data_IF_629292889555
#
_entry.id   IF_629292889555
#
_cell.length_a   1.000
_cell.length_b   1.000
_cell.length_c   1.000
_cell.angle_alpha   90.00
_cell.angle_beta   90.00
_cell.angle_gamma   90.00
#
_symmetry.space_group_name_H-M   'P 1'
#
loop_
_entity.id
_entity.type
_entity.pdbx_description
1 polymer ?
#
# COMPACT_ATOMS: atom_id res chain seq x y z
N UNK A 1 28.84 12.85 -14.36
CA UNK A 1 27.54 12.46 -13.02
C UNK A 1 26.77 13.91 -12.41
N UNK A 2 27.52 14.69 -12.12
CA UNK A 2 26.72 16.27 -11.90
C UNK A 2 25.93 16.67 -12.58
N UNK A 3 26.17 16.57 -14.16
CA UNK A 3 25.10 17.54 -14.32
C UNK A 3 23.55 16.16 -14.73
N UNK A 4 23.99 15.35 -14.98
CA UNK A 4 22.05 14.42 -15.14
C UNK A 4 21.78 14.48 -13.59
N UNK A 5 22.44 14.18 -12.65
CA UNK A 5 22.08 14.08 -10.88
C UNK A 5 21.29 15.68 -10.87
N UNK A 6 22.00 16.58 -11.31
CA UNK A 6 21.36 18.10 -11.02
C UNK A 6 20.16 18.37 -12.16
N UNK A 7 20.25 17.45 -13.32
CA UNK A 7 18.81 17.57 -14.08
C UNK A 7 17.33 16.96 -13.33
N UNK A 8 17.99 15.58 -12.92
CA UNK A 8 16.84 14.80 -11.72
C UNK A 8 16.38 15.36 -10.95
N UNK A 9 17.26 16.20 -10.23
CA UNK A 9 16.95 16.87 -9.12
C UNK A 9 15.65 18.24 -9.22
N UNK A 10 16.14 18.78 -10.55
CA UNK A 10 15.49 19.85 -10.92
C UNK A 10 14.10 19.79 -11.73
N UNK A 11 14.39 18.53 -12.26
CA UNK A 11 13.30 17.82 -12.72
C UNK A 11 12.07 16.98 -11.52
N UNK A 12 12.09 17.11 -10.71
CA UNK A 12 11.98 16.92 -9.13
C UNK A 12 10.91 18.19 -8.57
N UNK A 13 11.83 19.32 -8.62
CA UNK A 13 11.85 20.13 -7.21
C UNK A 13 11.47 21.72 -8.12
N UNK A 14 11.93 21.62 -9.44
CA UNK A 14 10.95 22.76 -10.16
C UNK A 14 9.93 22.73 -10.20
N UNK A 15 8.50 22.02 -10.02
CA UNK A 15 7.42 21.63 -10.22
C UNK A 15 6.42 22.23 -9.07
N UNK A 16 7.19 21.64 -7.90
CA UNK A 16 6.91 21.62 -7.00
C UNK A 16 7.32 23.15 -6.16
N UNK A 17 8.44 24.03 -6.49
CA UNK A 17 8.86 25.57 -6.43
C UNK A 17 6.99 26.13 -7.21
N UNK A 18 7.33 25.65 -8.16
CA UNK A 18 6.06 26.59 -9.18
C UNK A 18 4.50 26.14 -8.81
N UNK A 19 4.20 25.21 -7.81
CA UNK A 19 3.12 25.02 -7.16
C UNK A 19 3.33 25.87 -5.97
N UNK A 20 4.19 25.73 -5.12
CA UNK A 20 4.53 26.82 -3.83
C UNK A 20 3.87 28.53 -4.47
N UNK A 21 5.07 28.71 -5.37
CA UNK A 21 5.01 29.87 -6.23
C UNK A 21 3.40 30.97 -6.12
N UNK A 22 2.58 29.53 -6.94
CA UNK A 22 0.99 30.14 -7.04
C UNK A 22 0.05 29.67 -5.86
N UNK A 23 0.61 29.45 -4.94
CA UNK A 23 -0.37 29.65 -4.01
C UNK A 23 -0.86 30.55 -3.40
N UNK A 24 -1.20 31.12 -2.71
CA UNK A 24 -2.25 32.37 -2.40
C UNK A 24 -1.98 32.09 -0.90
N UNK A 25 -0.50 32.16 -0.44
CA UNK A 25 0.20 32.70 1.39
C UNK A 25 -0.74 33.45 2.06
N UNK A 26 -1.46 34.41 1.52
CA UNK A 26 -2.71 35.23 2.21
C UNK A 26 -3.88 34.51 2.93
N UNK A 27 -4.06 33.67 2.08
CA UNK A 27 -5.66 32.79 2.39
C UNK A 27 -4.98 31.57 2.77
N UNK A 28 -4.09 31.17 2.80
CA UNK A 28 -3.25 29.78 2.93
C UNK A 28 -3.86 28.96 4.56
N UNK A 29 -4.15 29.77 5.30
CA UNK A 29 -4.36 29.49 6.59
C UNK A 29 -5.73 29.30 6.79
N UNK A 30 -6.85 30.57 5.68
CA UNK A 30 -8.30 30.19 6.20
C UNK A 30 -8.56 28.96 5.18
N UNK A 31 -7.87 29.05 4.10
CA UNK A 31 -8.44 27.99 3.21
C UNK A 31 -8.39 26.36 3.97
N UNK A 32 -7.07 26.14 4.76
CA UNK A 32 -6.60 24.82 5.38
C UNK A 32 -7.37 24.67 6.81
N UNK A 33 -8.12 25.79 6.94
CA UNK A 33 -8.31 25.52 8.37
C UNK A 33 -10.34 25.75 7.90
N UNK A 34 -10.45 25.81 6.70
CA UNK A 34 -11.86 25.76 6.37
C UNK A 34 -12.85 24.25 6.44
N UNK A 35 -13.70 24.34 7.02
CA UNK A 35 -14.89 23.13 7.31
C UNK A 35 -14.59 22.34 6.28
N UNK A 36 -14.65 22.51 5.41
CA UNK A 36 -14.53 21.41 4.00
C UNK A 36 -13.05 20.65 3.36
N UNK A 37 -12.27 21.89 3.85
CA UNK A 37 -10.46 21.09 4.02
C UNK A 37 -10.29 20.11 5.01
N UNK A 38 -10.58 20.91 6.35
CA UNK A 38 -10.48 19.49 6.69
C UNK A 38 -11.48 18.28 7.36
N UNK A 39 -12.69 18.54 6.71
CA UNK A 39 -13.70 17.37 6.56
C UNK A 39 -12.83 16.55 5.47
N UNK A 40 -12.46 16.76 4.35
CA UNK A 40 -11.71 16.44 3.47
C UNK A 40 -10.66 15.74 3.57
N UNK A 41 -9.35 16.37 4.52
CA UNK A 41 -8.27 16.11 4.79
C UNK A 41 -8.42 14.29 5.77
N UNK A 42 -9.60 14.72 7.08
CA UNK A 42 -9.74 14.02 7.87
C UNK A 42 -10.31 12.48 7.11
N UNK A 43 -11.13 12.67 6.52
CA UNK A 43 -11.41 11.59 5.34
C UNK A 43 -10.25 11.08 4.20
N UNK A 44 -9.24 11.85 3.83
CA UNK A 44 -8.10 10.74 3.60
C UNK A 44 -7.56 10.19 4.05
N UNK A 45 -7.01 11.25 5.39
CA UNK A 45 -6.23 9.88 6.60
C UNK A 45 -7.06 9.18 6.97
N UNK A 46 -8.42 8.99 7.47
CA UNK A 46 -9.06 7.67 7.97
C UNK A 46 -9.41 6.59 6.60
N UNK A 47 -9.43 6.76 5.30
CA UNK A 47 -9.35 6.06 4.33
C UNK A 47 -7.82 5.24 4.47
N UNK A 48 -7.03 6.41 4.33
CA UNK A 48 -5.63 6.11 3.63
C UNK A 48 -4.73 4.96 5.08
N UNK A 49 -5.20 5.53 6.46
CA UNK A 49 -5.35 4.54 7.53
C UNK A 49 -5.82 3.07 7.38
N UNK A 50 -7.04 3.22 6.81
CA UNK A 50 -7.45 1.76 6.97
C UNK A 50 -7.18 0.87 5.70
N UNK A 51 -6.56 1.44 4.59
CA UNK A 51 -6.60 0.77 3.52
C UNK A 51 -5.03 0.70 4.13
N UNK A 52 -4.14 1.18 4.25
CA UNK A 52 -2.74 0.76 4.95
C UNK A 52 -3.22 -0.61 5.72
N UNK A 53 -3.58 -0.15 7.02
CA UNK A 53 -4.15 -1.22 7.92
C UNK A 53 -4.44 -2.56 7.07
N UNK A 54 -5.54 -2.78 6.35
CA UNK A 54 -6.29 -3.59 5.22
C UNK A 54 -4.54 -4.66 4.60
N UNK A 55 -3.47 -3.80 4.01
CA UNK A 55 -2.62 -3.91 3.09
C UNK A 55 -1.73 -4.79 4.31
N UNK A 56 -1.20 -3.98 5.03
CA UNK A 56 -0.73 -4.54 6.54
C UNK A 56 -1.11 -6.32 6.98
N UNK A 57 -2.57 -6.62 7.05
CA UNK A 57 -3.38 -7.65 7.40
C UNK A 57 -3.14 -8.41 6.34
N UNK A 58 -2.95 -8.20 4.63
CA UNK A 58 -3.10 -9.03 3.65
C UNK A 58 -1.84 -9.19 2.99
N UNK A 59 -0.90 -7.72 2.97
CA UNK A 59 0.40 -7.97 2.08
C UNK A 59 1.65 -8.61 3.14
N UNK A 60 1.28 -8.22 4.55
CA UNK A 60 2.65 -9.06 5.60
C UNK A 60 2.51 -11.03 5.17
N UNK A 61 1.31 -11.11 5.37
CA UNK A 61 0.91 -12.70 5.57
C UNK A 61 1.52 -13.29 3.74
N UNK A 62 1.17 -12.16 2.77
CA UNK A 62 1.44 -12.74 1.45
C UNK A 62 3.02 -12.33 0.98
N UNK A 63 3.55 -11.37 1.79
CA UNK A 63 4.88 -11.33 1.38
C UNK A 63 6.19 -12.11 2.07
N UNK A 64 5.45 -12.94 3.06
CA UNK A 64 5.96 -13.99 4.00
C UNK A 64 6.12 -15.51 3.08
N UNK A 65 4.70 -15.60 2.39
CA UNK A 65 4.54 -16.74 1.85
C UNK A 65 5.39 -16.64 0.30
N UNK A 66 5.49 -15.50 -0.36
CA UNK A 66 6.40 -14.92 -1.54
C UNK A 66 8.10 -15.53 -0.87
N UNK A 67 8.08 -15.02 -0.11
CA UNK A 67 9.50 -14.89 0.50
C UNK A 67 10.01 -15.99 1.34
N UNK A 68 8.93 -17.10 1.51
CA UNK A 68 9.30 -18.55 1.92
C UNK A 68 8.70 -19.63 0.59
N UNK A 69 8.48 -19.25 -0.27
CA UNK A 69 8.33 -20.42 -1.22
C UNK A 69 9.22 -20.04 -2.44
N UNK A 70 9.19 -21.39 -3.59
CA UNK A 70 10.06 -21.78 -4.30
C UNK A 70 10.21 -20.60 -5.50
N UNK A 71 10.79 -20.64 -6.31
CA UNK A 71 11.36 -19.61 -6.96
C UNK A 71 10.00 -19.65 -8.37
N UNK A 72 9.57 -20.50 -8.56
CA UNK A 72 8.30 -20.14 -10.01
C UNK A 72 7.24 -19.97 -9.09
N UNK A 73 6.61 -20.08 -7.54
CA UNK A 73 5.73 -19.47 -6.98
C UNK A 73 5.99 -18.04 -6.92
N UNK A 74 7.26 -17.73 -6.26
CA UNK A 74 7.32 -16.34 -5.96
C UNK A 74 7.46 -15.70 -7.01
N UNK A 75 8.25 -16.14 -8.07
CA UNK A 75 8.03 -15.26 -9.45
C UNK A 75 6.44 -14.87 -10.04
N UNK A 76 5.57 -16.43 -9.83
CA UNK A 76 4.05 -15.92 -10.14
C UNK A 76 3.70 -14.98 -9.34
N UNK A 77 3.98 -14.93 -8.31
CA UNK A 77 3.08 -13.99 -7.43
C UNK A 77 3.57 -12.66 -7.27
N UNK A 78 4.63 -12.62 -7.64
CA UNK A 78 5.61 -11.02 -7.76
C UNK A 78 5.35 -10.43 -9.09
N UNK A 79 4.85 -11.16 -10.00
CA UNK A 79 4.21 -10.86 -11.08
C UNK A 79 2.47 -10.52 -10.88
N UNK A 80 1.83 -11.29 -10.11
CA UNK A 80 0.59 -10.72 -9.77
C UNK A 80 0.96 -9.45 -8.79
N UNK A 81 1.32 -9.43 -7.83
CA UNK A 81 1.59 -8.00 -7.17
C UNK A 81 1.61 -7.32 -8.17
N UNK A 82 2.60 -7.48 -9.12
CA UNK A 82 3.18 -6.02 -9.87
C UNK A 82 2.21 -5.49 -11.08
N UNK A 83 1.28 -6.70 -11.02
CA UNK A 83 0.20 -5.81 -12.00
C UNK A 83 -0.80 -4.75 -11.92
N UNK A 84 -1.05 -4.10 -10.19
CA UNK A 84 -1.60 -2.70 -9.99
C UNK A 84 -0.83 -1.75 -10.66
N UNK A 85 0.74 -1.97 -10.17
CA UNK A 85 1.80 -1.31 -10.63
C UNK A 85 1.42 -0.51 -12.13
N UNK A 86 1.37 -1.82 -13.02
CA UNK A 86 1.66 -0.99 -14.81
C UNK A 86 -0.23 -0.62 -15.49
N UNK A 87 -1.07 -0.87 -14.51
CA UNK A 87 -2.04 -0.54 -14.80
C UNK A 87 -2.28 0.71 -14.68
N UNK A 88 -2.58 1.35 -15.65
CA UNK A 88 -3.03 3.05 -15.73
C UNK A 88 -4.56 2.66 -14.50
N UNK A 89 -4.58 3.96 -13.49
CA UNK A 89 -5.53 4.44 -12.53
C UNK A 89 -6.82 4.10 -13.10
N UNK A 90 -7.44 4.47 -14.22
CA UNK A 90 -8.56 4.75 -14.57
C UNK A 90 -8.84 2.87 -14.98
N UNK A 91 -8.07 1.79 -15.16
CA UNK A 91 -8.16 0.41 -15.50
C UNK A 91 -8.53 -0.27 -13.98
N UNK A 92 -7.61 0.04 -13.32
CA UNK A 92 -7.91 -0.38 -12.08
C UNK A 92 -9.03 0.21 -10.98
N UNK A 93 -9.44 0.92 -11.15
CA UNK A 93 -11.02 1.64 -10.96
C UNK A 93 -12.11 0.59 -11.86
N UNK A 94 -12.27 0.85 -12.63
CA UNK A 94 -12.88 -0.29 -13.57
C UNK A 94 -12.97 -1.11 -13.24
N UNK A 95 -11.80 -2.51 -13.11
CA UNK A 95 -11.61 -3.50 -12.76
C UNK A 95 -12.20 -3.84 -11.26
N UNK A 96 -11.84 -2.88 -10.28
CA UNK A 96 -13.08 -2.65 -9.34
C UNK A 96 -13.78 -2.69 -9.30
N UNK A 97 -15.02 -2.07 -10.02
CA UNK A 97 -16.07 -1.69 -10.22
C UNK A 97 -16.76 -3.38 -11.19
N UNK A 98 -16.25 -3.34 -11.78
CA UNK A 98 -16.48 -4.48 -12.70
C UNK A 98 -16.69 -5.77 -11.23
N UNK A 99 -15.67 -5.59 -10.29
CA UNK A 99 -15.28 -6.82 -9.37
C UNK A 99 -17.18 -6.55 -8.36
N UNK A 100 -16.80 -5.50 -7.77
CA UNK A 100 -17.68 -5.25 -6.89
C UNK A 100 -19.10 -4.29 -6.58
N UNK A 101 -19.29 -4.18 -7.95
CA UNK A 101 -20.47 -3.61 -8.94
C UNK A 101 -21.76 -4.33 -8.31
N UNK A 102 -22.67 -3.73 -8.46
CA UNK A 102 -24.35 -4.12 -7.69
C UNK A 102 -24.52 -5.75 -8.54
N UNK A 103 -24.50 -5.53 -9.74
CA UNK A 103 -24.52 -6.91 -10.78
C UNK A 103 -23.45 -7.86 -10.57
N UNK A 104 -21.99 -7.54 -9.79
CA UNK A 104 -21.60 -8.87 -9.52
C UNK A 104 -21.68 -10.24 -8.95
N UNK A 105 -21.77 -11.13 -8.93
CA UNK A 105 -21.78 -12.11 -7.97
C UNK A 105 -21.12 -11.83 -6.78
N UNK A 106 -19.94 -10.98 -6.47
CA UNK A 106 -19.13 -10.45 -5.20
C UNK A 106 -19.75 -9.62 -4.62
N UNK A 107 -19.93 -8.45 -5.84
CA UNK A 107 -20.63 -7.26 -5.35
C UNK A 107 -22.39 -7.61 -4.34
N UNK A 108 -22.76 -8.46 -5.39
CA UNK A 108 -24.51 -9.32 -4.34
C UNK A 108 -24.23 -9.52 -2.90
N UNK A 109 -23.04 -10.60 -3.34
CA UNK A 109 -22.45 -11.07 -2.03
C UNK A 109 -22.28 -10.28 -0.86
N UNK A 110 -21.49 -8.89 -0.78
CA UNK A 110 -21.06 -8.22 -0.19
C UNK A 110 -22.02 -7.36 0.55
N UNK A 111 -22.85 -7.32 -0.28
CA UNK A 111 -24.45 -6.18 -0.19
C UNK A 111 -25.37 -7.02 0.73
N UNK A 112 -25.42 -8.95 0.64
CA UNK A 112 -26.43 -9.52 1.36
C UNK A 112 -25.79 -9.58 2.71
N UNK A 113 -24.26 -9.89 2.63
CA UNK A 113 -23.95 -10.14 3.60
C UNK A 113 -23.35 -8.79 4.96
N UNK A 114 -23.34 -7.87 4.61
CA UNK A 114 -22.93 -6.51 5.14
C UNK A 114 -24.51 -5.88 4.67
N UNK A 115 -25.10 -5.43 3.95
CA UNK A 115 -25.61 -4.33 3.69
C UNK A 115 -25.49 -3.42 3.21
N UNK A 116 -24.06 -3.56 2.52
CA UNK A 116 -22.97 -2.10 2.01
C UNK A 116 -23.02 -2.44 0.98
N UNK A 117 -23.78 -1.23 0.03
CA UNK A 117 -23.48 -1.22 -1.25
C UNK A 117 -22.18 -0.81 -1.50
N UNK A 118 -21.03 -1.08 -2.12
CA UNK A 118 -19.87 -0.81 -2.12
C UNK A 118 -19.52 0.44 -3.10
N UNK A 119 -20.12 0.47 -4.26
CA UNK A 119 -19.89 1.54 -5.38
C UNK A 119 -20.10 2.85 -5.02
N UNK A 120 -19.61 3.55 -4.94
CA UNK A 120 -19.38 5.21 -4.48
C UNK A 120 -19.71 5.56 -2.84
N UNK A 121 -18.48 4.43 -2.18
CA UNK A 121 -18.77 4.72 -0.81
C UNK A 121 -17.10 4.58 -0.13
N UNK A 122 -17.43 4.73 1.23
CA UNK A 122 -16.19 4.97 1.51
C UNK A 122 -15.12 3.38 1.43
N UNK A 123 -16.29 2.39 1.76
CA UNK A 123 -15.27 1.16 1.77
C UNK A 123 -14.99 1.32 0.60
N UNK A 124 -15.37 1.37 -1.19
CA UNK A 124 -14.50 1.43 -1.85
C UNK A 124 -13.35 2.23 -2.02
N UNK A 125 -13.58 3.42 -1.77
CA UNK A 125 -12.56 3.98 -1.61
C UNK A 125 -11.28 3.14 -0.71
N UNK A 126 -11.37 2.90 0.35
CA UNK A 126 -10.55 1.95 0.98
C UNK A 126 -9.78 0.87 0.15
N UNK A 127 -10.74 0.45 -0.84
CA UNK A 127 -10.32 -1.05 -2.01
C UNK A 127 -9.40 -0.42 -2.54
N UNK A 128 -9.61 0.53 -3.21
CA UNK A 128 -9.23 1.17 -4.28
C UNK A 128 -7.68 1.47 -3.95
N UNK A 129 -7.64 2.33 -2.68
CA UNK A 129 -6.13 2.54 -2.22
C UNK A 129 -5.55 1.61 -1.67
N UNK A 130 -6.03 0.59 -1.42
CA UNK A 130 -5.56 -1.18 -1.01
C UNK A 130 -4.77 -1.71 -1.86
N UNK A 131 -5.95 -1.43 -3.45
CA UNK A 131 -5.19 -2.04 -4.31
C UNK A 131 -4.00 -1.26 -5.20
N UNK A 132 -4.10 -0.54 -5.05
CA UNK A 132 -2.87 0.08 -5.86
C UNK A 132 -1.38 0.28 -4.30
N UNK A 133 -1.65 0.49 -3.62
CA UNK A 133 -0.51 0.42 -2.60
C UNK A 133 -0.12 -0.67 -2.02
N UNK A 134 -0.97 -1.91 -2.05
CA UNK A 134 -0.91 -3.02 -1.47
C UNK A 134 0.77 -3.67 -1.71
N UNK A 135 1.57 -3.46 -3.06
CA UNK A 135 2.13 -3.94 -3.92
C UNK A 135 3.24 -3.14 -2.98
N UNK A 136 3.55 -1.84 -2.44
CA UNK A 136 4.86 -1.30 -2.39
C UNK A 136 5.02 -1.93 -0.83
N UNK A 137 4.18 -2.09 0.20
CA UNK A 137 4.26 -3.05 1.09
C UNK A 137 4.72 -3.76 0.91
N UNK A 138 4.22 -5.00 -0.15
CA UNK A 138 4.61 -6.50 0.06
C UNK A 138 6.20 -6.70 -0.92
N UNK A 139 6.25 -5.59 -1.68
CA UNK A 139 7.84 -5.72 -2.27
C UNK A 139 8.92 -5.06 -1.17
N UNK A 140 8.45 -4.83 -0.46
CA UNK A 140 9.91 -3.94 0.11
C UNK A 140 9.77 -4.66 1.50
N UNK A 141 8.54 -5.58 1.77
CA UNK A 141 8.67 -6.95 3.23
C UNK A 141 9.05 -8.38 2.87
N UNK A 142 8.91 -8.21 1.38
CA UNK A 142 9.61 -9.55 0.88
C UNK A 142 11.10 -9.22 0.36
N UNK A 143 11.38 -8.28 -0.30
CA UNK A 143 13.03 -7.86 -0.73
C UNK A 143 13.70 -7.97 1.04
N UNK A 144 13.12 -7.78 2.09
CA UNK A 144 14.14 -7.42 2.92
C UNK A 144 13.97 -9.03 3.92
N UNK A 145 12.58 -9.50 3.54
CA UNK A 145 12.60 -10.96 4.16
C UNK A 145 13.88 -11.90 3.09
N UNK A 146 14.19 -11.69 2.03
CA UNK A 146 14.61 -12.55 1.42
C UNK A 146 16.12 -11.69 1.64
N UNK A 147 16.22 -10.77 1.81
CA UNK A 147 18.19 -10.02 1.65
C UNK A 147 17.98 -10.38 3.43
N UNK A 148 17.48 -10.70 4.63
CA UNK A 148 17.94 -11.80 5.56
C UNK A 148 18.10 -12.94 5.18
N UNK A 149 17.76 -13.90 4.94
CA UNK A 149 17.57 -15.06 4.47
C UNK A 149 16.83 -15.99 5.73
N UNK A 150 16.91 -17.22 6.07
CA UNK A 150 16.63 -18.41 6.85
C UNK A 150 17.24 -18.73 7.61
N UNK A 151 18.62 -18.11 7.71
CA UNK A 151 19.83 -18.49 9.05
C UNK A 151 19.48 -18.61 10.20
N UNK A 152 18.86 -17.50 11.07
CA UNK A 152 17.99 -17.60 12.37
C UNK A 152 17.24 -18.28 12.53
N UNK A 153 16.18 -18.22 11.66
CA UNK A 153 14.82 -19.36 11.57
C UNK A 153 15.29 -20.68 11.90
N UNK A 154 16.08 -20.87 10.89
CA UNK A 154 16.53 -22.52 10.86
C UNK A 154 17.36 -22.64 12.36
N UNK A 155 18.57 -22.15 13.38
CA UNK A 155 19.10 -21.90 14.06
C UNK A 155 17.82 -21.92 15.53
N UNK A 156 16.48 -21.59 15.39
CA UNK A 156 15.47 -21.39 16.29
C UNK A 156 14.71 -22.70 16.53
N UNK A 157 14.48 -22.98 15.05
CA UNK A 157 13.28 -24.58 14.78
C UNK A 157 14.62 -25.55 15.42
N UNK A 158 16.07 -25.81 15.30
CA UNK A 158 16.96 -26.67 16.03
C UNK A 158 16.61 -26.78 17.31
N UNK A 159 16.39 -25.47 17.93
CA UNK A 159 16.28 -25.20 19.41
C UNK A 159 14.65 -25.52 20.17
N UNK A 160 14.25 -26.02 18.91
CA UNK A 160 12.51 -25.75 19.61
C UNK A 160 11.56 -25.37 19.54
N UNK A 161 11.89 -24.08 19.44
CA UNK A 161 10.91 -23.29 18.35
C UNK A 161 10.31 -23.03 17.99
N UNK A 162 9.00 -22.90 17.91
CA UNK A 162 7.78 -23.58 17.12
C UNK A 162 7.60 -22.21 16.43
N UNK A 163 6.29 -22.33 15.34
CA UNK A 163 6.36 -21.52 14.50
C UNK A 163 6.07 -19.80 14.42
N UNK A 164 5.69 -19.91 15.45
CA UNK A 164 4.79 -18.27 15.82
C UNK A 164 5.73 -17.67 16.66
N UNK A 165 6.43 -18.59 17.64
CA UNK A 165 7.81 -18.11 18.23
C UNK A 165 8.88 -17.18 17.27
N UNK A 166 9.30 -18.10 16.17
CA UNK A 166 10.19 -17.81 15.19
C UNK A 166 9.50 -16.73 14.11
N UNK A 167 8.45 -16.40 13.97
CA UNK A 167 7.48 -15.57 13.15
C UNK A 167 7.68 -14.27 13.88
N UNK A 168 7.17 -13.93 15.32
CA UNK A 168 7.14 -13.19 15.83
C UNK A 168 8.21 -12.42 16.36
N UNK A 169 9.16 -13.48 16.97
CA UNK A 169 10.67 -13.04 17.92
C UNK A 169 11.63 -12.93 17.26
N UNK A 170 11.74 -13.54 15.92
CA UNK A 170 12.92 -13.52 14.66
C UNK A 170 12.60 -12.75 13.72
N UNK A 171 11.68 -13.67 12.53
CA UNK A 171 11.32 -13.19 11.38
C UNK A 171 10.67 -11.42 11.24
N UNK A 172 9.98 -11.40 12.20
CA UNK A 172 8.92 -10.12 12.10
C UNK A 172 9.97 -9.07 12.26
N UNK A 173 10.86 -9.11 13.71
CA UNK A 173 12.15 -7.95 14.32
C UNK A 173 12.91 -7.98 13.40
N UNK A 174 13.71 -8.87 12.72
CA UNK A 174 14.67 -8.69 11.34
C UNK A 174 13.63 -8.12 10.10
N UNK A 175 12.53 -7.94 9.96
CA UNK A 175 11.78 -7.75 8.73
C UNK A 175 11.45 -6.26 9.24
N UNK A 176 11.43 -5.81 10.27
CA UNK A 176 11.23 -4.42 10.64
C UNK A 176 11.97 -3.25 10.20
N UNK A 177 12.59 -2.93 9.36
CA UNK A 177 13.35 -1.90 8.49
C UNK A 177 12.18 -2.14 7.50
N UNK A 178 12.25 -3.31 6.77
CA UNK A 178 11.48 -3.50 5.34
C UNK A 178 10.02 -3.67 5.62
N UNK A 179 9.73 -3.42 6.56
CA UNK A 179 7.94 -3.90 7.33
C UNK A 179 7.82 -2.14 7.38
N UNK A 180 8.51 -1.23 8.42
CA UNK A 180 8.42 0.27 8.40
C UNK A 180 8.70 1.05 7.12
N UNK A 181 9.23 0.62 6.13
CA UNK A 181 9.52 1.39 5.02
C UNK A 181 8.09 0.85 4.30
N UNK A 182 7.90 -0.20 3.86
CA UNK A 182 6.87 -0.93 3.15
C UNK A 182 5.65 0.05 3.44
N UNK A 183 5.52 0.19 5.27
CA UNK A 183 4.16 0.64 5.57
C UNK A 183 4.14 2.43 4.83
N UNK A 184 5.70 2.93 5.49
CA UNK A 184 5.20 4.20 5.09
C UNK A 184 5.14 4.61 3.28
N UNK A 185 6.01 3.58 2.13
CA UNK A 185 5.20 4.12 1.22
C UNK A 185 4.00 3.43 0.90
N UNK A 186 3.45 2.62 1.26
CA UNK A 186 1.78 2.41 1.46
C UNK A 186 0.84 3.12 1.76
N UNK A 187 1.10 3.64 2.77
CA UNK A 187 0.45 4.90 3.32
C UNK A 187 0.62 6.24 2.34
N UNK A 188 1.61 6.35 2.16
CA UNK A 188 2.51 7.56 1.27
C UNK A 188 1.56 7.26 -0.49
N UNK A 189 1.53 6.18 -0.67
CA UNK A 189 0.56 6.11 -1.82
C UNK A 189 -1.04 5.79 -1.73
N UNK A 190 -1.57 5.69 -0.50
CA UNK A 190 -3.21 5.45 -0.41
C UNK A 190 -3.53 6.91 -0.60
N UNK A 191 -2.80 7.34 0.72
CA UNK A 191 -2.84 9.03 0.57
C UNK A 191 -2.97 10.33 -0.51
N UNK A 192 -1.85 9.93 -1.36
CA UNK A 192 -1.71 10.29 -2.38
C UNK A 192 -2.73 9.57 -4.10
N UNK A 193 -3.24 8.97 -3.31
CA UNK A 193 -4.34 8.58 -4.51
C UNK A 193 -5.48 9.49 -4.50
N UNK A 194 -5.92 9.84 -5.76
CA UNK A 194 -6.60 10.66 -6.29
C UNK A 194 -7.92 9.73 -7.22
N UNK A 195 -9.19 9.53 -6.70
CA UNK A 195 -9.57 8.41 -7.20
C UNK A 195 -10.95 8.49 -6.64
#
# INVERSE_FOLDING_TARGET
MLVPALLGLALLVLPLIALISRASWSTLWQDITSETALQALGLSLATALSATALCVACGVPLALLMARSGPRTSALLRTLVAVPLVLPPMVGGVALLFLFGRTSPVGRLVDAWWGVALPFSTPAVVLAQAFVALPFLVLAVEGTLRGTGVRYERAAASLGAGRWRILTRITLPLAAPGLIAGVILCFARALGEFG
#
